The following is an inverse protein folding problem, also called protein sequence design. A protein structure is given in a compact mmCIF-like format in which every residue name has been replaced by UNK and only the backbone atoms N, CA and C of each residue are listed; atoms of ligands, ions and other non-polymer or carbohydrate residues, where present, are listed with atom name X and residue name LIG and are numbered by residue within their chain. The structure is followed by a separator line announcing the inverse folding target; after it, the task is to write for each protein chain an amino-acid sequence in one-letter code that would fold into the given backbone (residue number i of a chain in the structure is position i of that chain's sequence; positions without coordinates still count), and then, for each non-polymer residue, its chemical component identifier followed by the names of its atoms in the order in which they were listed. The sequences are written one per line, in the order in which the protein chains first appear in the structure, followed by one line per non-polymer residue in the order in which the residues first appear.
data_IF_258328820274
#
_entry.id   IF_258328820274
#
_cell.length_a   1.000
_cell.length_b   1.000
_cell.length_c   1.000
_cell.angle_alpha   90.00
_cell.angle_beta   90.00
_cell.angle_gamma   90.00
#
_symmetry.space_group_name_H-M   'P 1'
#
loop_
_entity.id
_entity.type
_entity.pdbx_description
1 polymer ?
#
# COMPACT_ATOMS: atom_id res chain seq x y z
N UNK A 1 9.40 20.03 -22.43
CA UNK A 1 8.96 20.00 -21.03
C UNK A 1 9.99 20.79 -19.95
N UNK A 2 9.77 20.97 -18.98
CA UNK A 2 10.42 22.05 -17.85
C UNK A 2 10.16 21.60 -16.47
N UNK A 3 10.80 22.24 -15.45
CA UNK A 3 11.08 22.20 -13.94
C UNK A 3 9.50 22.28 -13.48
N UNK A 4 8.25 23.75 -14.56
CA UNK A 4 7.56 24.20 -13.75
C UNK A 4 6.44 23.86 -13.93
N UNK A 5 6.44 22.63 -14.88
CA UNK A 5 5.49 21.82 -15.95
C UNK A 5 5.46 20.60 -14.88
N UNK A 6 6.62 20.11 -14.60
CA UNK A 6 6.17 18.81 -13.06
C UNK A 6 5.91 19.39 -12.04
N UNK A 7 6.12 20.16 -11.68
CA UNK A 7 5.43 20.78 -10.38
C UNK A 7 4.37 20.98 -10.85
N UNK A 8 3.63 21.49 -11.19
CA UNK A 8 2.39 21.81 -11.47
C UNK A 8 1.54 20.75 -11.92
N UNK A 9 1.86 19.54 -12.60
CA UNK A 9 1.24 18.52 -12.27
C UNK A 9 1.13 17.55 -11.11
N UNK A 10 1.95 17.87 -10.01
CA UNK A 10 2.24 17.23 -8.77
C UNK A 10 1.40 18.48 -7.80
N UNK A 11 1.27 19.18 -8.00
CA UNK A 11 0.20 20.18 -7.20
C UNK A 11 -1.53 19.66 -7.56
N UNK A 12 -1.10 19.62 -8.92
CA UNK A 12 -2.44 19.52 -9.46
C UNK A 12 -2.94 18.08 -8.67
N UNK A 13 -2.35 16.76 -8.19
CA UNK A 13 -2.67 15.40 -7.83
C UNK A 13 -2.79 16.13 -6.25
N UNK A 14 -1.82 16.92 -5.88
CA UNK A 14 -2.22 17.34 -3.56
C UNK A 14 -3.76 18.05 -4.28
N UNK A 15 -3.98 18.93 -4.78
CA UNK A 15 -5.12 19.72 -5.38
C UNK A 15 -6.35 18.40 -4.90
N UNK A 16 -5.95 17.59 -5.84
CA UNK A 16 -7.13 16.44 -5.96
C UNK A 16 -7.67 15.44 -4.12
N UNK A 17 -6.25 15.68 -3.63
CA UNK A 17 -5.81 14.78 -2.57
C UNK A 17 -6.59 16.37 -1.59
N UNK A 18 -6.67 17.20 -1.59
CA UNK A 18 -7.56 17.67 -0.65
C UNK A 18 -8.57 17.77 -0.73
N UNK A 19 -9.22 17.83 -2.60
CA UNK A 19 -10.31 17.56 -3.13
C UNK A 19 -11.54 16.48 -2.27
N UNK A 20 -10.79 15.15 -2.20
CA UNK A 20 -11.11 13.88 -1.66
C UNK A 20 -11.45 14.08 -0.24
N UNK A 21 -10.85 14.90 0.42
CA UNK A 21 -10.83 15.30 2.04
C UNK A 21 -12.89 15.82 2.54
N UNK A 22 -13.13 16.22 1.13
CA UNK A 22 -14.65 17.02 1.05
C UNK A 22 -15.50 16.15 0.65
N UNK A 23 -14.79 14.91 -0.39
CA UNK A 23 -15.82 14.10 -1.31
C UNK A 23 -15.86 13.01 -0.49
N UNK A 24 -15.23 12.67 -2.22
CA UNK A 24 -15.17 11.05 -1.81
C UNK A 24 -13.89 10.43 -3.15
N UNK A 25 -13.49 9.08 -2.86
CA UNK A 25 -12.55 9.00 -3.66
C UNK A 25 -13.02 8.52 -4.82
N UNK A 26 -14.60 7.96 -4.97
CA UNK A 26 -15.02 7.22 -6.44
C UNK A 26 -14.99 8.93 -6.99
N UNK A 27 -15.06 10.22 -6.34
CA UNK A 27 -16.13 11.33 -7.40
C UNK A 27 -14.62 11.78 -8.20
N UNK A 28 -13.19 11.44 -7.38
CA UNK A 28 -11.89 12.26 -7.88
C UNK A 28 -11.05 11.27 -8.74
N UNK A 29 -11.74 9.82 -8.30
CA UNK A 29 -10.99 9.19 -9.41
C UNK A 29 -10.63 9.41 -10.72
N UNK A 30 -11.80 9.87 -11.36
CA UNK A 30 -11.95 9.98 -12.92
C UNK A 30 -10.94 10.85 -13.34
N UNK A 31 -10.47 11.95 -12.47
CA UNK A 31 -9.66 13.09 -12.78
C UNK A 31 -8.36 12.95 -12.15
N UNK A 32 -8.13 11.77 -10.99
CA UNK A 32 -7.18 11.42 -10.41
C UNK A 32 -5.68 10.67 -11.85
N UNK A 33 -6.72 9.69 -12.38
CA UNK A 33 -6.67 8.90 -13.49
C UNK A 33 -6.45 9.69 -14.49
N UNK A 34 -7.30 10.96 -15.22
CA UNK A 34 -6.75 11.47 -16.16
C UNK A 34 -4.99 12.56 -15.67
N UNK A 35 -4.92 12.64 -14.52
CA UNK A 35 -3.51 13.04 -14.57
C UNK A 35 -2.55 11.99 -14.15
N UNK A 36 -3.07 11.14 -13.58
CA UNK A 36 -1.91 10.01 -13.72
C UNK A 36 -1.26 9.82 -15.32
N UNK A 37 -2.58 9.49 -16.13
CA UNK A 37 -1.63 9.36 -17.18
C UNK A 37 -1.14 10.50 -17.85
N UNK A 38 -1.70 11.75 -17.98
CA UNK A 38 -0.35 12.74 -18.07
C UNK A 38 0.96 13.00 -17.11
N UNK A 39 1.01 12.74 -16.26
CA UNK A 39 1.95 12.55 -15.00
C UNK A 39 3.01 11.58 -16.45
N UNK A 40 2.47 10.29 -16.50
CA UNK A 40 3.06 9.42 -17.19
C UNK A 40 3.69 9.62 -18.66
N UNK A 41 2.66 10.55 -19.55
CA UNK A 41 3.43 11.47 -20.65
C UNK A 41 4.28 12.39 -20.41
N UNK A 42 3.98 13.35 -19.48
CA UNK A 42 5.10 13.69 -18.84
C UNK A 42 6.39 13.70 -19.26
N UNK A 43 6.77 12.53 -18.14
CA UNK A 43 8.02 11.69 -18.05
C UNK A 43 8.28 10.79 -18.82
N UNK A 44 7.39 10.39 -20.15
CA UNK A 44 7.61 9.54 -21.15
C UNK A 44 8.61 10.87 -21.89
N UNK A 45 8.11 11.83 -21.87
CA UNK A 45 8.81 13.19 -23.46
C UNK A 45 9.98 13.99 -22.59
N UNK A 46 10.18 13.60 -21.09
CA UNK A 46 11.42 13.91 -20.47
C UNK A 46 12.48 13.99 -20.94
N UNK A 47 13.35 15.11 -20.89
CA UNK A 47 14.79 14.52 -21.26
C UNK A 47 15.36 14.00 -19.82
N UNK A 48 16.79 13.59 -20.20
CA UNK A 48 17.30 12.65 -18.98
C UNK A 48 17.60 13.43 -17.91
N UNK A 49 17.99 14.49 -18.07
CA UNK A 49 17.93 15.42 -16.63
C UNK A 49 16.73 15.72 -16.17
N UNK A 50 15.71 15.76 -16.59
CA UNK A 50 14.33 15.70 -16.15
C UNK A 50 13.47 14.47 -15.85
N UNK A 51 13.99 13.73 -16.20
CA UNK A 51 13.15 12.25 -15.92
C UNK A 51 12.80 11.77 -14.22
N UNK A 52 14.10 11.80 -13.72
CA UNK A 52 13.87 11.22 -12.39
C UNK A 52 12.99 12.09 -11.65
N UNK A 53 12.67 13.53 -11.69
CA UNK A 53 11.29 14.53 -11.02
C UNK A 53 9.99 13.59 -11.70
N UNK A 54 10.29 14.25 -13.00
CA UNK A 54 9.29 13.85 -13.97
C UNK A 54 8.32 12.07 -13.95
N UNK A 55 9.39 10.93 -13.71
CA UNK A 55 8.86 9.71 -13.12
C UNK A 55 8.65 9.84 -11.80
N UNK A 56 9.06 10.42 -10.99
CA UNK A 56 8.32 10.55 -9.66
C UNK A 56 6.96 11.58 -9.45
N UNK A 57 6.32 12.37 -10.12
CA UNK A 57 5.19 12.88 -10.13
C UNK A 57 4.05 11.84 -11.12
N UNK A 58 4.99 10.79 -11.78
CA UNK A 58 4.16 9.65 -12.62
C UNK A 58 3.97 8.46 -11.40
N UNK A 59 4.85 8.41 -10.26
CA UNK A 59 4.75 7.46 -9.55
C UNK A 59 3.67 7.92 -8.56
N UNK A 60 3.93 9.46 -8.07
CA UNK A 60 2.93 9.83 -6.84
C UNK A 60 1.07 9.71 -7.56
N UNK A 61 1.04 9.91 -9.03
CA UNK A 61 -0.09 10.03 -9.34
C UNK A 61 -0.72 8.32 -9.41
N UNK A 62 0.13 7.18 -9.91
CA UNK A 62 -0.24 6.01 -9.76
C UNK A 62 -0.49 5.26 -8.08
N UNK A 63 0.20 6.09 -7.42
CA UNK A 63 -0.09 5.28 -5.68
C UNK A 63 -1.44 5.84 -5.25
N UNK A 64 -2.05 7.32 -5.56
CA UNK A 64 -2.99 7.83 -5.55
C UNK A 64 -4.27 7.69 -6.27
N UNK A 65 -3.91 7.26 -7.68
CA UNK A 65 -4.84 6.40 -8.50
C UNK A 65 -4.92 4.85 -7.61
N UNK A 66 -3.99 4.35 -7.64
CA UNK A 66 -4.17 2.46 -7.05
C UNK A 66 -4.52 3.18 -5.45
N UNK A 67 -4.57 3.75 -4.61
CA UNK A 67 -5.84 4.15 -3.20
C UNK A 67 -6.90 4.12 -3.41
N UNK A 68 -7.20 5.37 -4.72
CA UNK A 68 -8.71 5.74 -4.91
C UNK A 68 -9.62 4.27 -5.26
N UNK A 69 -8.64 3.20 -6.16
CA UNK A 69 -9.21 1.64 -6.67
C UNK A 69 -9.32 1.28 -5.41
N UNK A 70 -8.16 0.83 -4.18
CA UNK A 70 -8.54 0.37 -3.09
C UNK A 70 -9.66 0.69 -2.17
N UNK A 71 -9.60 1.92 -1.88
CA UNK A 71 -11.16 2.93 -1.24
C UNK A 71 -12.57 2.22 -1.84
N UNK A 72 -12.67 1.95 -3.11
CA UNK A 72 -13.41 1.65 -4.07
C UNK A 72 -13.86 0.25 -4.17
N UNK A 73 -12.91 -0.39 -3.22
CA UNK A 73 -13.32 -1.84 -3.37
C UNK A 73 -12.55 -2.61 -4.60
N UNK A 74 -11.68 -1.80 -5.50
CA UNK A 74 -11.71 -2.38 -6.87
C UNK A 74 -9.92 -2.80 -6.76
N UNK A 75 -9.73 -4.11 -5.88
CA UNK A 75 -8.22 -4.69 -5.68
C UNK A 75 -7.47 -4.50 -7.08
N UNK A 76 -8.01 -5.61 -7.98
CA UNK A 76 -7.47 -5.80 -9.15
C UNK A 76 -6.73 -4.83 -9.66
N UNK A 77 -7.04 -3.61 -9.87
CA UNK A 77 -7.36 -2.43 -10.27
C UNK A 77 -5.67 -1.49 -9.31
N UNK A 78 -6.19 -1.42 -8.40
CA UNK A 78 -5.76 -1.31 -7.63
C UNK A 78 -3.86 -1.94 -7.41
N UNK A 79 -3.65 -3.09 -7.39
CA UNK A 79 -2.68 -3.78 -7.90
C UNK A 79 -2.12 -2.92 -8.93
N UNK A 80 -2.61 -3.26 -9.76
CA UNK A 80 -1.81 -2.93 -11.28
C UNK A 80 -1.13 -1.04 -11.20
N UNK A 81 -2.35 -0.59 -10.78
CA UNK A 81 -1.99 0.85 -10.27
C UNK A 81 -0.26 0.93 -9.59
N UNK A 82 -0.60 0.25 -8.02
CA UNK A 82 0.17 0.38 -7.48
C UNK A 82 1.95 -0.48 -7.54
N UNK A 83 1.62 -0.95 -8.45
CA UNK A 83 2.79 -2.33 -9.69
C UNK A 83 3.31 -1.00 -10.20
N UNK A 84 2.75 -0.27 -10.79
CA UNK A 84 3.92 0.49 -12.16
C UNK A 84 3.84 1.72 -10.89
N UNK A 85 3.36 2.37 -9.84
CA UNK A 85 3.39 3.07 -9.04
C UNK A 85 5.39 2.89 -8.05
N UNK A 86 5.22 1.45 -7.83
CA UNK A 86 6.57 0.92 -7.40
C UNK A 86 7.45 1.48 -8.32
N UNK A 87 7.48 0.60 -9.71
CA UNK A 87 8.32 0.74 -10.45
C UNK A 87 9.21 2.23 -11.04
N UNK A 88 7.82 3.13 -10.74
CA UNK A 88 8.57 4.54 -10.48
C UNK A 88 8.50 5.13 -9.83
N UNK A 89 8.88 4.87 -8.97
CA UNK A 89 9.02 5.69 -7.72
C UNK A 89 10.34 4.87 -7.73
N UNK A 90 10.93 3.68 -8.00
CA UNK A 90 12.25 3.15 -7.95
C UNK A 90 13.08 3.75 -9.00
N UNK A 91 13.11 4.38 -10.45
CA UNK A 91 13.66 5.12 -11.44
C UNK A 91 13.67 6.27 -10.45
N UNK A 92 12.23 7.29 -9.88
CA UNK A 92 12.19 8.59 -9.18
C UNK A 92 13.93 8.67 -8.46
N UNK A 93 13.93 7.61 -7.51
CA UNK A 93 14.98 7.17 -6.61
C UNK A 93 14.27 8.39 -5.49
N UNK A 94 13.69 8.58 -5.27
CA UNK A 94 12.99 9.51 -4.28
C UNK A 94 12.18 8.66 -3.08
N UNK A 95 13.08 9.05 -2.04
CA UNK A 95 12.74 7.91 -1.13
C UNK A 95 11.32 7.88 -0.31
N UNK A 96 10.79 9.20 -0.25
CA UNK A 96 9.29 9.39 0.21
C UNK A 96 8.20 8.76 -0.94
N UNK A 97 8.23 8.41 -2.26
CA UNK A 97 7.97 8.16 -2.73
C UNK A 97 7.56 6.56 -3.04
N UNK A 98 8.90 5.85 -3.05
CA UNK A 98 9.07 4.73 -2.53
C UNK A 98 8.63 4.39 -1.43
N UNK A 99 8.77 4.79 -0.20
CA UNK A 99 8.05 4.70 0.87
C UNK A 99 6.41 4.58 0.84
N UNK A 100 5.64 4.84 0.43
CA UNK A 100 4.12 5.90 -0.23
C UNK A 100 3.76 4.44 -0.61
N UNK A 101 4.48 3.68 -1.88
CA UNK A 101 3.69 2.95 -2.96
C UNK A 101 4.35 2.01 -1.93
N UNK A 102 5.17 1.52 -1.79
CA UNK A 102 5.31 0.51 -0.57
C UNK A 102 4.56 -0.15 0.36
N UNK A 103 4.15 1.11 1.12
CA UNK A 103 3.16 1.60 1.83
C UNK A 103 1.74 0.87 1.89
N UNK A 104 1.28 1.60 0.66
CA UNK A 104 0.30 1.28 0.27
C UNK A 104 0.05 -0.08 -0.71
N UNK A 105 0.67 -0.74 -0.91
CA UNK A 105 1.18 -2.24 -1.32
C UNK A 105 1.10 -3.07 -0.17
N UNK A 106 1.42 -2.71 0.68
CA UNK A 106 1.47 -3.59 2.16
C UNK A 106 0.24 -3.13 2.92
N UNK A 107 -0.93 -2.28 2.69
CA UNK A 107 -1.98 -2.45 3.06
C UNK A 107 -2.79 -3.47 2.09
N UNK A 108 -2.49 -3.17 0.73
CA UNK A 108 -3.55 -4.18 -0.32
C UNK A 108 -3.21 -5.54 -0.28
N UNK A 109 -1.78 -5.82 0.81
CA UNK A 109 -1.71 -7.00 1.40
C UNK A 109 -2.54 -7.49 2.29
N UNK A 110 -2.21 -6.91 3.62
CA UNK A 110 -3.75 -7.16 4.16
C UNK A 110 -4.73 -7.31 3.75
N UNK A 111 -5.48 -6.83 3.00
CA UNK A 111 -6.71 -7.28 2.23
C UNK A 111 -6.84 -8.29 1.57
N UNK A 112 -5.74 -8.75 0.61
CA UNK A 112 -5.76 -10.27 0.54
C UNK A 112 -5.58 -11.47 1.75
N UNK A 113 -5.10 -11.11 2.78
CA UNK A 113 -4.94 -12.20 3.83
C UNK A 113 -3.81 -12.56 3.77
N UNK A 114 -2.61 -11.69 3.62
CA UNK A 114 -1.17 -12.19 3.71
C UNK A 114 -0.38 -11.42 4.74
N UNK A 115 -0.34 -11.11 5.57
CA UNK A 115 -0.01 -10.81 6.85
C UNK A 115 1.44 -10.23 7.16
N UNK A 116 2.17 -11.38 6.78
CA UNK A 116 3.96 -11.69 6.79
C UNK A 116 4.09 -11.38 5.41
N UNK A 117 3.59 -10.67 3.82
CA UNK A 117 3.82 -9.80 2.65
C UNK A 117 3.96 -8.52 3.22
N UNK A 118 2.67 -7.92 3.57
CA UNK A 118 2.39 -6.87 4.49
C UNK A 118 3.92 -6.32 5.30
N UNK A 119 3.99 -7.39 6.15
CA UNK A 119 4.75 -6.97 7.05
C UNK A 119 6.41 -6.27 6.53
N UNK A 120 6.43 -7.64 5.34
CA UNK A 120 7.47 -7.07 4.71
C UNK A 120 7.96 -5.73 3.65
N UNK A 121 6.36 -5.36 3.14
CA UNK A 121 6.41 -4.87 2.32
C UNK A 121 6.35 -3.24 3.11
N UNK A 122 6.07 -3.40 4.14
CA UNK A 122 6.12 -2.02 5.46
C UNK A 122 7.58 -1.88 6.02
N UNK A 123 8.33 -3.23 6.08
CA UNK A 123 10.06 -3.25 6.17
C UNK A 123 10.82 -2.45 5.37
N UNK A 124 10.59 -2.78 4.15
CA UNK A 124 11.30 -1.62 2.77
C UNK A 124 10.64 -0.97 2.58
N UNK A 125 9.46 -0.49 2.73
CA UNK A 125 9.03 0.96 3.14
C UNK A 125 9.72 1.63 3.73
N UNK A 126 10.07 1.81 5.40
CA UNK A 126 11.27 1.74 6.35
C UNK A 126 12.54 2.25 6.08
N UNK A 127 13.04 1.32 5.32
CA UNK A 127 14.37 0.95 4.83
C UNK A 127 15.51 2.25 5.03
N UNK A 128 14.86 2.57 3.93
CA UNK A 128 15.38 4.31 3.71
C UNK A 128 15.16 5.19 4.76
N UNK A 129 16.56 5.24 5.53
CA UNK A 129 16.72 6.55 6.13
C UNK A 129 16.11 8.28 5.98
N UNK A 130 16.23 8.10 4.79
CA UNK A 130 16.22 9.63 4.08
C UNK A 130 14.63 9.94 4.11
N UNK A 131 13.48 8.59 4.07
CA UNK A 131 12.46 8.82 4.19
C UNK A 131 11.89 9.85 5.42
N UNK A 132 10.95 10.73 5.13
CA UNK A 132 10.54 11.78 6.17
C UNK A 132 10.19 10.96 7.56
N UNK A 133 10.59 11.25 8.39
CA UNK A 133 10.55 10.70 10.35
C UNK A 133 8.68 10.52 9.88
N UNK A 134 7.79 11.08 9.80
CA UNK A 134 6.50 10.94 10.14
C UNK A 134 6.08 9.56 9.11
N UNK A 135 6.21 9.69 7.46
CA UNK A 135 6.48 8.24 7.39
C UNK A 135 6.82 6.91 7.45
N UNK A 136 8.03 7.08 7.78
CA UNK A 136 8.31 6.08 9.04
C UNK A 136 7.73 5.65 9.99
N UNK A 137 7.45 6.36 10.66
CA UNK A 137 6.66 6.32 12.33
C UNK A 137 4.94 5.52 11.64
N UNK A 138 4.59 6.00 10.70
CA UNK A 138 3.34 5.67 10.31
C UNK A 138 3.63 3.88 9.82
N UNK A 139 4.17 3.91 8.89
CA UNK A 139 4.82 2.35 8.65
C UNK A 139 5.20 1.51 9.76
N UNK A 140 5.64 2.01 10.55
CA UNK A 140 6.19 1.33 11.95
C UNK A 140 5.35 0.82 12.22
N UNK A 141 4.21 1.32 12.66
CA UNK A 141 2.53 1.00 13.10
C UNK A 141 2.08 -0.12 12.64
N UNK A 142 1.74 -0.05 10.75
CA UNK A 142 1.51 -0.67 10.06
C UNK A 142 2.15 -2.16 9.80
N UNK A 143 3.38 -2.05 10.07
CA UNK A 143 4.24 -3.21 10.59
C UNK A 143 4.19 -3.96 11.25
N UNK A 144 3.83 -3.21 12.93
CA UNK A 144 3.57 -4.04 13.87
C UNK A 144 1.91 -4.16 13.89
N UNK A 145 1.03 -3.89 13.05
CA UNK A 145 0.14 -4.11 12.50
C UNK A 145 0.18 -5.38 11.86
N UNK A 146 0.34 -5.65 10.71
CA UNK A 146 0.88 -6.57 9.98
C UNK A 146 1.61 -7.71 11.02
N UNK A 147 2.43 -7.66 11.35
CA UNK A 147 2.81 -8.96 12.43
C UNK A 147 2.02 -9.26 13.35
N UNK A 148 1.26 -8.14 14.44
CA UNK A 148 0.59 -8.60 14.95
C UNK A 148 -0.85 -9.98 14.48
N UNK A 149 -1.07 -9.31 13.53
CA UNK A 149 -1.79 -10.58 12.35
C UNK A 149 -1.54 -11.80 11.77
N UNK A 150 -0.07 -11.63 11.85
CA UNK A 150 0.86 -13.25 11.34
C UNK A 150 1.47 -13.73 12.95
N UNK A 151 0.97 -13.35 14.29
CA UNK A 151 1.16 -14.03 15.18
C UNK A 151 2.44 -13.83 15.55
N UNK A 152 2.85 -12.55 15.18
CA UNK A 152 4.15 -12.50 15.39
C UNK A 152 4.35 -10.58 16.85
N UNK A 153 3.67 -11.42 17.89
CA UNK A 153 3.35 -10.34 18.86
C UNK A 153 4.63 -9.28 19.72
N UNK A 154 5.64 -9.83 19.86
CA UNK A 154 6.77 -9.28 20.31
C UNK A 154 7.76 -8.37 19.41
N UNK A 155 7.34 -8.77 18.38
CA UNK A 155 8.21 -7.88 17.32
C UNK A 155 7.47 -7.08 16.79
N UNK A 156 5.90 -6.94 16.77
CA UNK A 156 4.53 -6.23 16.67
C UNK A 156 5.06 -4.56 17.95
N UNK A 157 4.91 -4.93 19.28
CA UNK A 157 5.76 -4.51 20.22
C UNK A 157 6.72 -3.62 20.24
N UNK A 158 7.84 -3.91 19.78
CA UNK A 158 8.92 -3.53 18.90
C UNK A 158 8.67 -2.60 18.37
N UNK A 159 8.05 -3.01 17.32
CA UNK A 159 7.89 -1.67 15.90
C UNK A 159 6.54 -0.48 16.88
N UNK A 160 5.74 -0.79 17.73
CA UNK A 160 4.96 0.28 18.22
C UNK A 160 5.91 1.28 19.10
N UNK A 161 6.69 0.89 19.97
CA UNK A 161 8.06 1.37 20.66
C UNK A 161 8.71 2.71 19.53
N UNK A 162 9.36 1.75 18.46
CA UNK A 162 9.57 3.08 17.53
C UNK A 162 9.27 3.58 16.52
N UNK A 163 7.62 2.83 16.47
CA UNK A 163 6.63 4.09 16.09
C UNK A 163 6.51 5.69 17.04
N UNK A 164 6.29 5.11 17.97
CA UNK A 164 6.52 6.31 19.17
C UNK A 164 7.39 7.14 19.33
N UNK A 165 8.96 6.42 18.89
CA UNK A 165 10.01 7.25 19.20
C UNK A 165 10.34 8.07 17.93
N UNK A 166 9.91 8.10 16.76
CA UNK A 166 9.84 8.02 15.49
C UNK A 166 8.87 9.64 15.58
N UNK A 167 7.36 9.13 15.87
CA UNK A 167 6.91 10.15 15.98
C UNK A 167 6.84 11.16 17.07
N UNK A 168 7.56 11.01 18.03
CA UNK A 168 8.37 12.44 18.71
C UNK A 168 9.42 13.13 18.22
N UNK A 169 10.03 12.92 16.78
CA UNK A 169 11.14 13.66 16.48
C UNK A 169 10.32 14.20 15.06
N UNK A 170 9.23 13.85 14.97
CA UNK A 170 8.55 14.70 13.68
C UNK A 170 8.06 16.32 13.56
N UNK A 171 8.81 16.92 13.38
CA UNK A 171 7.97 18.28 12.57
C UNK A 171 6.79 18.24 11.69
N UNK A 172 6.22 18.46 12.03
CA UNK A 172 5.02 18.15 11.04
C UNK A 172 4.92 19.62 10.18
N UNK A 173 5.37 20.51 10.68
CA UNK A 173 5.79 21.60 9.76
C UNK A 173 6.14 21.20 8.77
N UNK A 174 7.15 20.65 8.50
CA UNK A 174 8.38 20.22 6.92
C UNK A 174 7.41 18.56 6.28
N UNK A 175 6.11 18.64 6.67
CA UNK A 175 5.67 17.47 5.44
C UNK A 175 6.15 17.07 4.42
N UNK A 176 6.67 16.11 3.64
CA UNK A 176 6.87 16.07 2.08
C UNK A 176 5.73 16.29 1.67
N UNK A 177 5.87 16.30 0.42
CA UNK A 177 4.65 16.83 -0.74
C UNK A 177 3.64 15.84 -0.87
N UNK A 178 2.11 16.26 -0.76
CA UNK A 178 1.22 15.46 -0.06
C UNK A 178 1.13 14.17 1.10
N UNK A 179 2.14 14.44 2.06
CA UNK A 179 1.89 14.05 3.09
C UNK A 179 1.10 15.19 4.43
N UNK A 180 0.20 16.00 3.96
CA UNK A 180 -0.21 16.78 4.96
C UNK A 180 -1.52 15.89 6.01
N UNK A 181 -1.83 15.04 5.58
CA UNK A 181 -2.90 13.66 6.21
C UNK A 181 -2.17 12.99 6.89
N UNK A 182 -1.09 13.34 7.07
CA UNK A 182 -0.14 12.28 8.62
C UNK A 182 0.13 13.11 9.65
N UNK A 183 -1.22 13.32 10.48
CA UNK A 183 -1.06 14.24 11.20
C UNK A 183 -0.51 13.44 12.82
N UNK A 184 -0.84 14.45 14.23
CA UNK A 184 -0.37 13.80 15.17
C UNK A 184 -1.53 12.95 15.12
N UNK A 185 -2.61 13.14 15.70
CA UNK A 185 -4.31 12.75 15.77
C UNK A 185 -4.27 11.27 14.68
N UNK A 186 -3.86 10.98 13.56
CA UNK A 186 -3.92 10.39 12.85
C UNK A 186 -2.75 9.05 13.22
N UNK A 187 -1.72 8.97 13.41
CA UNK A 187 -0.25 8.32 14.07
C UNK A 187 -1.14 7.65 15.30
N UNK A 188 -1.59 8.30 16.23
CA UNK A 188 -2.36 7.83 17.41
C UNK A 188 -3.32 6.65 17.28
N UNK A 189 -4.37 7.28 16.06
CA UNK A 189 -4.89 6.21 15.79
C UNK A 189 -4.85 5.23 15.14
N UNK A 190 -3.58 5.00 13.79
CA UNK A 190 -3.40 4.08 13.85
C UNK A 190 -2.22 3.27 14.26
N UNK A 191 -1.80 3.65 15.76
CA UNK A 191 -1.59 3.58 16.69
C UNK A 191 -2.67 2.18 17.47
N UNK A 192 -3.61 2.31 18.02
CA UNK A 192 -4.74 2.18 18.56
C UNK A 192 -5.14 0.82 17.82
N UNK A 193 -5.24 0.79 16.46
CA UNK A 193 -5.50 -0.28 15.64
C UNK A 193 -4.59 -1.17 15.50
N UNK A 194 -3.31 -0.75 15.38
CA UNK A 194 -2.19 -2.02 15.83
C UNK A 194 -2.58 -3.10 17.23
N UNK A 195 -2.81 -1.95 18.28
CA UNK A 195 -2.99 -2.35 19.68
C UNK A 195 -4.40 -3.45 19.43
N UNK A 196 -5.47 -3.23 18.24
CA UNK A 196 -6.07 -3.89 18.08
C UNK A 196 -5.87 -5.47 17.92
N UNK A 197 -5.48 -5.33 17.24
CA UNK A 197 -4.75 -6.51 16.28
C UNK A 197 -4.27 -7.57 17.34
N UNK A 198 -3.35 -6.56 18.58
CA UNK A 198 -2.51 -7.55 19.36
C UNK A 198 -3.68 -8.20 20.43
N UNK A 199 -4.84 -7.84 20.42
CA UNK A 199 -5.65 -7.94 20.75
C UNK A 199 -6.19 -6.75 22.55
N UNK A 200 -5.89 -5.72 22.83
CA UNK A 200 -5.64 -5.07 23.26
C UNK A 200 -6.56 -4.20 23.54
N UNK A 201 -8.20 -4.70 23.49
CA UNK A 201 -9.06 -3.80 23.08
C UNK A 201 -9.31 -2.41 23.90
N UNK A 202 -9.41 -2.71 25.23
CA UNK A 202 -9.48 -1.62 25.89
C UNK A 202 -8.29 -0.21 25.79
N UNK A 203 -7.66 -0.48 25.38
CA UNK A 203 -6.25 0.71 25.68
C UNK A 203 -6.31 0.82 23.88
N UNK A 204 -6.51 0.26 22.99
CA UNK A 204 -6.75 0.23 21.63
C UNK A 204 -7.87 1.59 21.71
N UNK A 205 -8.97 1.29 22.11
CA UNK A 205 -10.25 2.31 21.95
C UNK A 205 -10.04 3.28 22.76
N UNK A 206 -9.11 3.65 23.74
CA UNK A 206 -8.81 4.70 24.12
C UNK A 206 -8.32 5.63 23.18
N UNK A 207 -7.03 4.61 22.36
CA UNK A 207 -6.14 5.47 22.10
C UNK A 207 -6.92 5.96 20.22
N UNK A 208 -7.54 5.65 19.93
CA UNK A 208 -8.05 5.74 18.97
C UNK A 208 -9.11 6.44 18.88
N UNK A 209 -10.17 6.74 20.11
CA UNK A 209 -10.86 8.09 20.20
C UNK A 209 -9.95 9.18 20.47
N UNK A 210 -8.81 9.12 21.40
CA UNK A 210 -7.96 10.44 21.22
C UNK A 210 -7.30 10.50 19.59
N UNK A 211 -6.81 9.59 19.09
CA UNK A 211 -6.54 10.15 17.73
C UNK A 211 -7.16 10.75 17.03
N UNK A 212 -8.59 10.23 17.25
CA UNK A 212 -9.68 10.79 16.22
C UNK A 212 -10.04 11.88 16.88
N UNK A 213 -10.17 12.44 18.10
CA UNK A 213 -10.39 13.63 18.76
C UNK A 213 -9.20 14.65 18.34
N UNK A 214 -8.07 14.40 18.53
CA UNK A 214 -6.75 15.24 17.54
C UNK A 214 -6.95 15.16 16.22
N UNK A 215 -7.40 14.48 15.37
CA UNK A 215 -7.63 14.70 13.84
C UNK A 215 -8.11 15.90 13.59
N UNK A 216 -7.57 16.85 12.76
CA UNK A 216 -8.27 18.13 11.66
C UNK A 216 -9.75 17.66 11.43
N UNK A 217 -10.29 18.90 11.74
CA UNK A 217 -12.00 18.57 11.67
C UNK A 217 -12.65 17.97 10.23
N UNK A 218 -11.46 18.39 9.47
CA UNK A 218 -11.92 17.70 7.62
C UNK A 218 -11.85 16.33 7.71
N UNK A 219 -10.30 16.30 8.55
CA UNK A 219 -9.84 15.08 8.11
C UNK A 219 -10.99 13.48 9.09
N UNK A 220 -11.59 14.35 10.23
CA UNK A 220 -12.72 13.51 10.88
C UNK A 220 -13.96 12.71 9.89
N UNK A 221 -14.16 14.11 9.38
CA UNK A 221 -15.06 13.94 8.19
C UNK A 221 -15.31 13.22 6.88
N UNK A 222 -13.77 13.01 6.68
CA UNK A 222 -13.04 12.64 5.17
C UNK A 222 -14.00 11.23 4.65
N UNK A 223 -14.24 10.60 3.87
CA UNK A 223 -14.28 9.40 3.41
C UNK A 223 -13.40 8.38 3.49
N UNK A 224 -12.29 8.63 3.50
CA UNK A 224 -10.93 7.96 3.12
C UNK A 224 -10.73 7.26 4.94
N UNK A 225 -11.10 8.07 5.60
CA UNK A 225 -10.91 7.97 6.83
C UNK A 225 -12.14 7.09 7.60
N UNK A 226 -13.36 7.30 7.25
CA UNK A 226 -14.03 6.37 7.25
C UNK A 226 -14.11 5.43 8.19
N UNK A 227 -13.51 3.84 7.43
CA UNK A 227 -13.15 2.51 7.50
C UNK A 227 -12.73 2.67 8.69
N UNK A 228 -11.97 3.57 9.18
CA UNK A 228 -10.94 3.11 10.70
C UNK A 228 -11.02 4.22 11.55
N UNK A 229 -12.44 4.94 11.31
CA UNK A 229 -13.14 5.34 12.27
C UNK A 229 -14.53 4.66 12.79
N UNK A 230 -15.22 3.88 11.98
CA UNK A 230 -16.40 3.21 11.90
C UNK A 230 -15.78 2.14 13.09
N UNK A 231 -14.83 1.81 12.88
CA UNK A 231 -13.80 0.68 14.10
C UNK A 231 -14.49 0.85 15.61
N UNK A 232 -14.35 1.92 16.43
CA UNK A 232 -14.79 2.92 17.71
C UNK A 232 -16.52 1.94 17.67
N UNK A 233 -17.11 2.19 16.81
CA UNK A 233 -18.74 2.25 16.68
C UNK A 233 -19.51 0.47 16.37
N UNK A 234 -19.04 -0.24 16.30
CA UNK A 234 -19.38 -1.59 15.27
C UNK A 234 -18.94 -2.50 16.88
N UNK A 235 -20.06 -3.26 17.55
CA UNK A 235 -20.04 -4.68 17.84
C UNK A 235 -19.54 -5.64 17.12
N UNK A 236 -19.03 -5.70 16.22
CA UNK A 236 -17.76 -6.04 14.98
C UNK A 236 -16.54 -6.73 15.65
N UNK A 237 -15.85 -7.85 15.32
CA UNK A 237 -15.31 -8.29 15.65
C UNK A 237 -13.97 -7.65 15.18
N UNK A 238 -13.14 -7.11 15.68
CA UNK A 238 -11.76 -6.48 15.06
C UNK A 238 -10.96 -7.14 14.69
N UNK A 239 -11.61 -7.89 14.15
CA UNK A 239 -10.59 -9.13 12.92
C UNK A 239 -11.44 -8.54 11.61
N UNK A 240 -12.38 -8.20 11.62
CA UNK A 240 -12.90 -7.43 10.49
C UNK A 240 -13.10 -6.35 9.47
N UNK A 241 -12.70 -5.47 10.60
CA UNK A 241 -11.51 -4.21 10.23
C UNK A 241 -10.25 -4.33 10.15
N UNK A 242 -9.69 -5.76 10.03
CA UNK A 242 -8.25 -5.52 10.17
C UNK A 242 -7.48 -6.30 8.88
N UNK A 243 -8.69 -7.14 8.23
CA UNK A 243 -8.92 -7.53 6.65
C UNK A 243 -10.09 -7.69 6.57
N UNK A 244 -10.63 -7.36 5.24
CA UNK A 244 -11.73 -7.17 4.85
C UNK A 244 -12.56 -8.45 4.58
N UNK A 245 -14.12 -8.74 5.13
CA UNK A 245 -14.21 -9.90 5.36
C UNK A 245 -14.69 -10.50 3.75
N UNK A 246 -13.97 -11.61 3.33
CA UNK A 246 -14.73 -12.42 1.50
C UNK A 246 -13.57 -11.40 0.67
N UNK A 247 -12.60 -11.25 0.59
CA UNK A 247 -11.73 -12.46 -0.31
C UNK A 247 -10.49 -13.42 0.33
N UNK A 248 -10.77 -13.93 1.11
CA UNK A 248 -9.97 -14.52 1.38
C UNK A 248 -9.89 -15.36 0.76
N UNK A 249 -9.40 -16.71 -0.17
CA UNK A 249 -8.94 -17.24 -0.68
C UNK A 249 -9.39 -17.70 -2.44
N UNK A 250 -9.89 -16.73 -3.14
CA UNK A 250 -9.78 -16.67 -4.23
C UNK A 250 -8.71 -16.38 -5.27
N UNK A 251 -7.79 -15.65 -4.62
CA UNK A 251 -6.53 -16.18 -5.39
C UNK A 251 -5.70 -17.06 -5.05
N UNK A 252 -5.74 -18.04 -5.27
CA UNK A 252 -4.60 -19.11 -4.91
C UNK A 252 -4.44 -20.57 -5.93
N UNK A 253 -4.44 -19.79 -7.28
CA UNK A 253 -3.83 -21.11 -8.58
C UNK A 253 -3.22 -20.16 -9.90
N UNK A 254 -1.93 -19.75 -9.44
CA UNK A 254 -0.99 -19.48 -10.78
C UNK A 254 -1.40 -21.04 -11.24
N UNK A 255 -1.88 -21.28 -12.45
CA UNK A 255 -1.88 -22.74 -13.42
C UNK A 255 -0.54 -23.35 -13.07
N UNK A 256 -0.27 -24.06 -12.39
CA UNK A 256 1.13 -24.62 -12.88
C UNK A 256 1.24 -25.21 -13.82
N UNK A 257 2.18 -24.05 -14.48
CA UNK A 257 2.89 -24.77 -16.07
C UNK A 257 3.26 -26.13 -16.13
N UNK A 258 2.40 -27.42 -16.39
CA UNK A 258 2.82 -29.03 -16.19
C UNK A 258 3.72 -28.62 -17.85
N UNK A 259 5.27 -28.34 -17.23
CA UNK A 259 6.67 -28.99 -17.82
C UNK A 259 6.04 -30.30 -18.08
N UNK A 260 5.68 -30.64 -19.32
CA UNK A 260 5.00 -31.81 -20.30
C UNK A 260 6.68 -32.52 -20.78
N UNK A 261 7.46 -33.55 -19.45
CA UNK A 261 8.36 -34.06 -19.78
C UNK A 261 8.48 -35.00 -21.05
N UNK A 262 9.26 -34.64 -21.77
CA UNK A 262 8.94 -35.27 -22.99
C UNK A 262 9.78 -36.68 -22.37
N UNK A 263 9.08 -37.80 -21.95
CA UNK A 263 9.45 -39.12 -22.01
C UNK A 263 9.78 -39.68 -23.41
N UNK A 264 11.18 -39.94 -23.67
CA UNK A 264 11.59 -41.05 -24.53
C UNK A 264 11.27 -42.06 -24.12
N UNK A 265 10.47 -42.61 -24.77
CA UNK A 265 10.16 -44.52 -24.87
C UNK A 265 11.37 -45.03 -25.83
N UNK A 266 11.72 -46.20 -25.03
CA UNK A 266 12.50 -46.90 -25.81
C UNK A 266 12.26 -47.55 -26.48
N UNK A 267 13.04 -47.83 -27.63
CA UNK A 267 12.76 -48.66 -28.80
C UNK A 267 13.02 -50.64 -28.88
N UNK A 268 11.94 -50.99 -28.46
CA UNK A 268 11.71 -52.46 -28.49
C UNK A 268 11.81 -53.58 -29.99
N UNK A 269 12.63 -53.85 -30.33
CA UNK A 269 13.28 -54.51 -31.34
C UNK A 269 11.99 -55.87 -31.62
N UNK A 270 11.65 -55.73 -33.25
CA UNK A 270 10.80 -56.82 -33.58
C UNK A 270 12.23 -57.67 -33.98
N UNK A 271 12.03 -59.37 -32.88
CA UNK A 271 11.94 -60.44 -33.58
C UNK A 271 11.39 -60.95 -34.08
N UNK A 272 11.51 -61.39 -35.47
CA UNK A 272 11.05 -61.93 -36.61
C UNK A 272 11.22 -64.01 -36.35
N UNK A 273 10.48 -64.46 -36.02
CA UNK A 273 10.90 -66.03 -36.04
C UNK A 273 9.15 -66.19 -36.56
N UNK A 274 8.33 -67.05 -37.76
CA UNK A 274 7.42 -67.68 -38.15
C UNK A 274 8.03 -68.80 -38.52
N UNK A 275 7.84 -69.93 -38.03
CA UNK A 275 8.40 -71.10 -38.73
C UNK A 275 7.91 -71.84 -40.25
N UNK A 276 8.65 -72.74 -40.88
CA UNK A 276 8.03 -73.53 -42.05
C UNK A 276 7.28 -74.40 -41.80
N UNK A 277 6.77 -74.76 -42.29
CA UNK A 277 6.12 -76.53 -43.16
C UNK A 277 4.40 -76.00 -42.93
N UNK A 278 4.17 -76.25 -44.69
CA UNK A 278 4.17 -77.22 -45.78
C UNK A 278 4.40 -76.29 -47.07
#
# INVERSE_FOLDING_TARGET
MDKATILEVESGLVRLRKLEDVSSSADVTPMVAARTEMAVQTAKDAPYALRAPAIGAAAMGAAYLGWCHFLAGRYGAAEQALDSAVAYAYESRAPDRIERTMSYRGVLELVWGSPAAAASMFDAARRDSRAHPALRAYDSGQQARALAHAGEAREADRLLLEADRLAGTVDFSDLPVGAYWYTPGWLVLRRGVAMLALGRTAAAQREIGQGYAAMPAEHRQAHWARQWIDVIHADRDPSDLVLPPRQRGKHRALPSRQVRSRRTSPRTAKETDHGGAE
#
